data_IF_219346477365
#
_entry.id   IF_219346477365
#
_cell.length_a   1.000
_cell.length_b   1.000
_cell.length_c   1.000
_cell.angle_alpha   90.00
_cell.angle_beta   90.00
_cell.angle_gamma   90.00
#
_symmetry.space_group_name_H-M   'P 1'
#
loop_
_entity.id
_entity.type
_entity.pdbx_description
1 polymer ?
#
# COMPACT_ATOMS: atom_id res chain seq x y z
N UNK A 1 24.87 10.51 -4.36
CA UNK A 1 24.48 9.06 -3.35
C UNK A 1 22.97 9.54 -3.19
N UNK A 2 22.29 8.12 -2.85
CA UNK A 2 20.91 8.42 -2.53
C UNK A 2 20.62 7.73 -1.33
N UNK A 3 19.81 8.20 -0.55
CA UNK A 3 19.23 7.35 0.65
C UNK A 3 17.96 6.49 0.34
N UNK A 4 17.43 5.42 1.22
CA UNK A 4 16.66 4.62 0.70
C UNK A 4 16.02 4.16 2.11
N UNK A 5 14.96 4.12 2.02
CA UNK A 5 14.15 3.62 3.27
C UNK A 5 13.32 2.91 3.15
N UNK A 6 13.26 1.60 3.77
CA UNK A 6 12.17 0.47 3.43
C UNK A 6 11.04 0.49 5.06
N UNK A 7 10.09 0.58 5.04
CA UNK A 7 9.12 0.30 5.71
C UNK A 7 7.98 -0.80 5.57
N UNK A 8 7.78 -1.92 6.47
CA UNK A 8 7.38 -2.95 6.44
C UNK A 8 5.91 -2.87 7.32
N UNK A 9 4.72 -2.81 7.06
CA UNK A 9 3.52 -3.03 7.83
C UNK A 9 2.63 -3.79 7.48
N UNK A 10 1.95 -4.61 8.55
CA UNK A 10 0.89 -5.53 7.98
C UNK A 10 0.02 -4.93 8.30
N UNK A 11 -1.26 -5.26 7.67
CA UNK A 11 -2.64 -4.29 7.91
C UNK A 11 -3.60 -5.88 8.00
N UNK A 12 -4.54 -5.63 8.49
CA UNK A 12 -6.21 -6.41 8.41
C UNK A 12 -7.23 -5.49 7.34
N UNK A 13 -7.98 -6.09 7.00
CA UNK A 13 -8.42 -5.03 5.53
C UNK A 13 -9.46 -6.15 4.66
N UNK A 14 -10.55 -6.12 4.56
CA UNK A 14 -11.32 -6.45 3.37
C UNK A 14 -11.81 -5.67 2.51
N UNK A 15 -11.69 -6.25 1.88
CA UNK A 15 -12.30 -5.63 0.05
C UNK A 15 -13.48 -6.55 -0.92
N UNK A 16 -14.14 -6.16 -1.89
CA UNK A 16 -14.84 -6.84 -2.88
C UNK A 16 -14.52 -6.59 -3.81
N UNK A 17 -13.91 -7.17 -4.97
CA UNK A 17 -13.78 -6.98 -6.71
C UNK A 17 -14.30 -6.76 -7.35
N UNK A 18 -14.77 -5.50 -7.97
CA UNK A 18 -16.07 -5.42 -9.09
C UNK A 18 -14.85 -6.49 -10.59
N UNK A 19 -15.60 -7.03 -10.50
CA UNK A 19 -15.27 -8.17 -12.40
C UNK A 19 -16.24 -8.36 -13.12
N UNK A 20 -16.01 -8.29 -14.63
CA UNK A 20 -16.73 -8.62 -15.52
C UNK A 20 -17.35 -10.11 -15.73
N UNK A 21 -16.82 -10.94 -14.88
CA UNK A 21 -16.71 -12.20 -14.72
C UNK A 21 -17.11 -12.69 -13.12
N UNK A 22 -17.66 -14.22 -13.21
CA UNK A 22 -17.67 -14.56 -12.08
C UNK A 22 -16.74 -15.39 -11.20
N UNK A 23 -16.35 -14.46 -9.91
CA UNK A 23 -15.44 -14.84 -8.95
C UNK A 23 -15.48 -14.98 -7.83
N UNK A 24 -15.10 -15.73 -7.17
CA UNK A 24 -15.21 -15.22 -5.46
C UNK A 24 -14.53 -14.21 -4.90
N UNK A 25 -13.80 -13.52 -5.95
CA UNK A 25 -13.04 -12.18 -5.26
C UNK A 25 -13.93 -11.09 -5.50
N UNK A 26 -15.31 -11.25 -6.08
CA UNK A 26 -16.64 -10.61 -5.77
C UNK A 26 -17.17 -10.41 -5.02
N UNK A 27 -17.02 -11.18 -3.91
CA UNK A 27 -17.72 -11.15 -2.32
C UNK A 27 -16.75 -10.70 -1.60
N UNK A 28 -17.30 -9.99 -0.62
CA UNK A 28 -16.43 -9.21 0.76
C UNK A 28 -15.74 -10.74 1.12
N UNK A 29 -14.19 -9.90 1.22
CA UNK A 29 -13.65 -11.04 1.78
C UNK A 29 -12.34 -10.24 1.92
N UNK A 30 -11.52 -10.96 3.11
CA UNK A 30 -10.51 -10.01 3.86
C UNK A 30 -8.88 -10.85 3.73
N UNK A 31 -7.84 -10.10 4.14
CA UNK A 31 -6.84 -10.38 4.20
C UNK A 31 -5.85 -9.64 5.08
N UNK A 32 -4.37 -10.67 5.84
CA UNK A 32 -3.58 -9.80 6.64
C UNK A 32 -2.58 -9.59 5.54
N UNK A 33 -2.89 -8.44 5.30
CA UNK A 33 -2.18 -7.64 4.15
C UNK A 33 -0.61 -7.26 4.73
N UNK A 34 0.46 -7.55 3.58
CA UNK A 34 1.93 -7.36 4.16
C UNK A 34 2.29 -6.20 2.72
N UNK A 35 2.55 -4.84 3.70
CA UNK A 35 2.96 -3.75 2.52
C UNK A 35 4.45 -3.54 3.21
N UNK A 36 5.29 -3.44 1.81
CA UNK A 36 6.28 -3.15 2.28
C UNK A 36 7.00 -1.46 1.11
N UNK A 37 7.32 -0.18 1.71
CA UNK A 37 7.05 1.04 1.40
C UNK A 37 8.64 1.11 0.89
N UNK A 38 9.11 1.51 -0.11
CA UNK A 38 10.43 2.17 -0.68
C UNK A 38 10.21 3.80 -0.98
N UNK A 39 11.26 4.12 -0.09
CA UNK A 39 11.44 6.02 -0.90
C UNK A 39 12.87 6.10 -1.07
N UNK A 40 12.89 6.89 -1.85
CA UNK A 40 13.84 7.45 -2.25
C UNK A 40 14.40 9.05 -2.10
N UNK A 41 15.55 9.13 -1.45
CA UNK A 41 15.88 10.78 -1.74
C UNK A 41 17.61 10.96 -1.38
N UNK A 42 17.98 12.13 -2.75
CA UNK A 42 19.30 12.11 -2.42
C UNK A 42 19.64 13.21 -1.46
N UNK A 43 18.74 13.66 -1.03
CA UNK A 43 18.68 14.47 0.68
C UNK A 43 17.32 14.07 1.99
N UNK A 44 18.08 14.79 2.98
CA UNK A 44 17.69 14.66 3.78
C UNK A 44 17.09 15.81 4.62
N UNK A 45 16.04 16.17 5.14
CA UNK A 45 15.45 16.96 5.75
C UNK A 45 16.11 17.54 7.13
N UNK A 46 15.80 18.29 7.75
CA UNK A 46 16.27 19.12 8.75
C UNK A 46 16.88 17.65 10.12
N UNK A 47 16.21 16.93 10.07
CA UNK A 47 16.05 16.22 11.05
C UNK A 47 16.71 14.70 10.80
N UNK A 48 17.51 14.90 9.76
CA UNK A 48 18.26 13.74 9.14
C UNK A 48 17.72 12.47 8.25
N UNK A 49 16.54 12.85 7.84
CA UNK A 49 15.27 11.41 7.59
C UNK A 49 14.56 11.88 5.88
N UNK A 50 14.63 10.96 5.33
CA UNK A 50 13.84 10.88 4.23
C UNK A 50 12.62 11.09 4.40
N UNK A 51 11.99 10.38 5.42
CA UNK A 51 10.54 11.06 5.58
C UNK A 51 10.60 10.35 7.05
N UNK A 52 9.53 10.21 8.06
CA UNK A 52 9.73 10.02 9.55
C UNK A 52 8.73 8.44 9.22
N UNK A 53 9.57 7.59 9.69
CA UNK A 53 9.05 6.26 9.28
C UNK A 53 7.07 6.22 9.78
N UNK A 54 7.01 6.56 10.44
CA UNK A 54 5.82 7.12 11.28
C UNK A 54 4.60 7.44 10.45
N UNK A 55 5.13 8.77 9.83
CA UNK A 55 4.23 9.08 8.76
C UNK A 55 4.01 7.52 7.49
N UNK A 56 4.89 7.00 7.06
CA UNK A 56 4.41 5.99 5.90
C UNK A 56 3.90 4.82 6.69
N UNK A 57 3.68 4.83 8.02
CA UNK A 57 3.21 3.80 8.28
C UNK A 57 1.25 4.44 8.66
N UNK A 58 1.40 5.86 8.70
CA UNK A 58 0.45 6.49 9.25
C UNK A 58 -0.84 6.62 7.53
N UNK A 59 0.19 6.38 6.20
CA UNK A 59 -0.76 6.47 5.06
C UNK A 59 -1.34 5.28 4.90
N UNK A 60 0.14 3.81 5.18
CA UNK A 60 -0.81 2.82 5.15
C UNK A 60 -1.90 2.06 6.39
N UNK A 61 -1.44 2.73 7.03
CA UNK A 61 -2.97 2.54 8.19
C UNK A 61 -4.17 2.78 8.01
N UNK A 62 -4.49 3.79 7.49
CA UNK A 62 -5.75 4.41 6.55
C UNK A 62 -6.34 3.04 6.07
N UNK A 63 -5.70 2.27 5.89
CA UNK A 63 -6.16 0.95 5.49
C UNK A 63 -6.74 -0.30 6.33
N UNK A 64 -6.02 0.22 7.38
CA UNK A 64 -6.09 -0.88 8.74
C UNK A 64 -7.57 -0.97 9.22
N UNK A 65 -8.07 -2.77 9.30
CA UNK A 65 -9.47 -2.43 9.89
C UNK A 65 -10.39 -1.87 9.35
N UNK A 66 -10.45 -1.66 7.67
CA UNK A 66 -11.59 -0.74 7.04
C UNK A 66 -12.15 -1.86 6.00
N UNK A 67 -13.21 -1.39 5.51
CA UNK A 67 -14.04 -1.98 4.53
C UNK A 67 -12.82 -0.88 3.44
N UNK A 68 -12.08 -1.72 2.39
CA UNK A 68 -10.65 -0.84 1.38
C UNK A 68 -11.23 -0.15 0.66
N UNK A 69 -13.12 -0.30 -0.36
CA UNK A 69 -13.24 -0.28 -0.85
C UNK A 69 -14.10 1.14 -0.50
N UNK A 70 -14.67 1.47 0.49
CA UNK A 70 -14.93 2.70 1.17
C UNK A 70 -13.94 3.90 1.39
N UNK A 71 -12.87 3.46 1.55
CA UNK A 71 -11.21 4.27 1.34
C UNK A 71 -11.21 4.28 0.18
N UNK A 72 -11.07 3.70 -0.52
CA UNK A 72 -10.72 3.88 -1.98
C UNK A 72 -11.86 4.29 -3.35
N UNK A 73 -12.90 4.49 -2.66
CA UNK A 73 -13.83 4.67 -3.51
C UNK A 73 -13.98 4.26 -4.94
N UNK A 74 -14.40 4.88 -5.97
CA UNK A 74 -14.69 4.28 -7.37
C UNK A 74 -13.63 3.76 -7.51
N UNK A 75 -12.31 3.41 -7.17
CA UNK A 75 -11.21 2.75 -7.28
C UNK A 75 -11.33 0.87 -7.22
N UNK A 76 -11.03 0.20 -8.04
CA UNK A 76 -11.34 -1.22 -7.81
C UNK A 76 -10.03 -1.58 -7.28
N UNK A 77 -10.22 -1.93 -5.53
CA UNK A 77 -8.56 -2.67 -4.75
C UNK A 77 -8.56 -3.50 -5.12
N UNK A 78 -8.03 -3.69 -6.11
CA UNK A 78 -6.31 -4.80 -6.21
C UNK A 78 -5.71 -4.83 -5.49
N UNK A 79 -5.03 -5.79 -5.02
CA UNK A 79 -3.56 -5.47 -4.47
C UNK A 79 -2.55 -4.06 -5.49
N UNK A 80 -2.59 -4.06 -6.92
CA UNK A 80 -1.78 -3.06 -7.59
C UNK A 80 -2.17 -1.64 -7.88
N UNK A 81 -3.91 -1.85 -7.60
CA UNK A 81 -4.64 -0.25 -7.34
C UNK A 81 -3.64 0.05 -5.29
N UNK A 82 -3.66 -1.09 -4.64
CA UNK A 82 -4.06 -0.32 -3.49
C UNK A 82 -2.04 0.28 -3.28
N UNK A 83 -1.30 -0.95 -4.32
CA UNK A 83 -0.17 -0.32 -4.04
C UNK A 83 0.20 1.04 -4.72
N UNK A 84 -0.49 1.48 -5.77
CA UNK A 84 -0.47 2.54 -6.43
C UNK A 84 -0.95 3.86 -5.59
N UNK A 85 -2.36 3.91 -4.56
CA UNK A 85 -2.93 4.40 -3.62
C UNK A 85 -2.14 4.80 -2.52
N UNK A 86 -1.09 3.96 -2.24
CA UNK A 86 -0.07 4.27 -1.17
C UNK A 86 0.91 4.95 -1.62
N UNK A 87 1.82 4.57 -2.59
CA UNK A 87 2.49 5.62 -3.33
C UNK A 87 2.57 6.83 -3.26
N UNK A 88 1.00 6.74 -3.89
CA UNK A 88 1.18 8.44 -4.46
C UNK A 88 0.77 9.48 -3.55
N UNK A 89 0.71 8.97 -1.64
CA UNK A 89 0.16 10.00 -0.95
C UNK A 89 1.61 9.70 -0.16
N UNK A 90 2.61 9.86 -0.47
CA UNK A 90 4.02 9.68 0.08
C UNK A 90 4.82 10.32 -0.63
N UNK A 91 5.62 11.44 -0.86
CA UNK A 91 6.38 11.78 -1.22
C UNK A 91 7.49 11.42 -1.12
N UNK A 92 8.49 11.26 -2.10
CA UNK A 92 9.65 10.17 -2.11
C UNK A 92 9.56 8.74 -2.53
N UNK A 93 8.59 8.41 -2.62
CA UNK A 93 7.73 7.11 -2.62
C UNK A 93 8.55 6.36 -4.30
N UNK A 94 8.64 5.09 -4.33
CA UNK A 94 9.32 5.09 -5.49
C UNK A 94 9.27 3.34 -6.00
N UNK A 95 8.21 2.94 -4.85
CA UNK A 95 8.14 1.33 -5.00
C UNK A 95 7.24 0.81 -3.80
N UNK A 96 5.86 0.54 -3.78
CA UNK A 96 4.80 -0.17 -3.09
C UNK A 96 5.09 -1.91 -3.44
N UNK A 97 4.97 -2.40 -2.58
CA UNK A 97 4.84 -3.74 -2.72
C UNK A 97 3.85 -4.27 -1.98
N UNK A 98 2.53 -5.17 -2.38
CA UNK A 98 1.67 -5.20 -1.93
C UNK A 98 1.01 -6.93 -1.39
N UNK A 99 1.41 -7.69 -0.57
CA UNK A 99 1.08 -9.04 -0.39
C UNK A 99 -0.01 -9.26 0.09
N UNK A 100 -0.90 -9.69 -1.22
CA UNK A 100 -2.05 -10.23 -0.61
C UNK A 100 -2.53 -11.18 0.71
N UNK A 101 -1.86 -12.26 -0.27
CA UNK A 101 -1.34 -13.20 1.06
C UNK A 101 0.06 -14.12 0.47
N UNK A 102 0.13 -15.06 0.92
CA UNK A 102 1.51 -15.69 1.01
C UNK A 102 2.14 -16.14 -0.68
N UNK A 103 1.19 -16.26 -1.62
CA UNK A 103 1.46 -16.70 -2.82
C UNK A 103 0.98 -15.64 -4.11
N UNK A 104 0.50 -14.09 -3.57
CA UNK A 104 0.01 -13.26 -3.92
C UNK A 104 0.94 -11.83 -3.73
N UNK A 105 1.65 -11.32 -4.75
CA UNK A 105 2.17 -10.18 -4.44
C UNK A 105 2.03 -9.29 -5.65
N UNK A 106 2.07 -8.06 -5.31
CA UNK A 106 2.01 -6.43 -6.21
C UNK A 106 2.68 -5.95 -6.13
N UNK A 107 3.24 -5.11 -7.04
CA UNK A 107 4.16 -4.47 -6.67
C UNK A 107 4.13 -3.16 -7.83
N UNK A 108 3.77 -1.89 -7.53
CA UNK A 108 3.97 -0.65 -8.15
C UNK A 108 5.41 0.23 -7.66
N UNK A 109 5.90 0.54 -9.08
CA UNK A 109 6.90 1.09 -9.27
C UNK A 109 6.89 2.50 -10.45
N UNK A 110 7.36 3.16 -9.69
CA UNK A 110 7.65 4.84 -10.45
C UNK A 110 8.60 4.47 -11.26
#
# INVERSE_FOLDING_TARGET
MMYTVVKRVEIAGAHQLKLPYPSKCSRVHGHNWVIEVTLKSETLDENGMVLDFSKIKDVVKQLDHTYINDVMGDINPTAENMAKWICDRLPHCVRVAVRESEGNLAIYEK
#
